data_IF_830181933279
#
_entry.id   IF_830181933279
#
_cell.length_a   1.000
_cell.length_b   1.000
_cell.length_c   1.000
_cell.angle_alpha   90.00
_cell.angle_beta   90.00
_cell.angle_gamma   90.00
#
_symmetry.space_group_name_H-M   'P 1'
#
loop_
_entity.id
_entity.type
_entity.pdbx_description
1 polymer ?
#
# COMPACT_ATOMS: atom_id res chain seq x y z
N UNK A 1 43.95 19.97 18.29
CA UNK A 1 43.05 20.47 17.16
C UNK A 1 42.12 19.82 17.38
N UNK A 2 41.37 18.88 18.22
CA UNK A 2 40.28 17.78 18.08
C UNK A 2 38.82 18.26 17.10
N UNK A 3 38.70 17.72 15.80
CA UNK A 3 37.66 17.60 14.86
C UNK A 3 37.02 16.82 15.32
N UNK A 4 35.61 17.94 16.22
CA UNK A 4 34.64 17.26 15.94
C UNK A 4 33.93 16.54 14.84
N UNK A 5 33.47 15.56 15.32
CA UNK A 5 32.82 14.46 14.03
C UNK A 5 31.34 14.79 14.60
N UNK A 6 30.83 15.70 14.48
CA UNK A 6 29.48 16.15 14.68
C UNK A 6 28.67 15.20 13.32
N UNK A 7 28.07 13.65 13.89
CA UNK A 7 27.61 13.10 13.72
C UNK A 7 26.16 13.74 13.14
N UNK A 8 26.10 13.97 11.95
CA UNK A 8 24.92 14.23 11.20
C UNK A 8 23.78 12.88 11.01
N UNK A 9 23.14 13.09 12.30
CA UNK A 9 21.54 11.86 12.60
C UNK A 9 21.41 12.42 11.04
N UNK A 10 21.39 11.86 10.03
CA UNK A 10 20.79 11.59 8.97
C UNK A 10 19.55 11.47 9.21
N UNK A 11 18.42 12.09 9.59
CA UNK A 11 16.64 12.18 9.79
C UNK A 11 16.01 11.38 8.42
N UNK A 12 16.44 10.10 8.43
CA UNK A 12 15.41 9.65 7.15
C UNK A 12 13.77 10.78 6.60
N UNK A 13 13.98 10.60 5.84
CA UNK A 13 12.64 12.20 5.53
C UNK A 13 11.56 11.62 6.37
N UNK A 14 11.06 12.07 7.40
CA UNK A 14 9.77 12.08 8.11
C UNK A 14 8.54 11.86 7.44
N UNK A 15 8.82 12.25 5.67
CA UNK A 15 7.93 11.45 4.76
C UNK A 15 7.65 10.56 4.93
N UNK A 16 8.82 9.48 4.85
CA UNK A 16 8.79 8.21 4.59
C UNK A 16 8.19 7.39 6.03
N UNK A 17 8.06 7.53 7.11
CA UNK A 17 7.52 6.86 7.83
C UNK A 17 5.89 7.40 7.94
N UNK A 18 5.57 8.41 7.76
CA UNK A 18 3.99 8.78 7.47
C UNK A 18 3.70 7.80 6.47
N UNK A 19 4.41 8.00 5.61
CA UNK A 19 3.61 6.95 3.97
C UNK A 19 3.61 5.65 4.22
N UNK A 20 4.27 5.20 4.78
CA UNK A 20 4.57 3.95 5.35
C UNK A 20 3.48 3.74 6.54
N UNK A 21 3.23 4.48 7.54
CA UNK A 21 2.43 3.81 8.57
C UNK A 21 0.33 4.24 8.07
N UNK A 22 0.81 5.05 7.11
CA UNK A 22 -0.57 5.65 6.16
C UNK A 22 -1.05 4.08 5.42
N UNK A 23 0.14 3.64 4.52
CA UNK A 23 0.21 2.56 4.00
C UNK A 23 -0.35 1.21 4.65
N UNK A 24 0.39 0.88 5.84
CA UNK A 24 -0.42 -0.04 6.68
C UNK A 24 -1.39 -0.04 7.11
N UNK A 25 -1.92 1.05 7.49
CA UNK A 25 -3.38 1.57 7.78
C UNK A 25 -4.24 0.84 6.93
N UNK A 26 -4.04 1.25 5.42
CA UNK A 26 -4.51 0.97 4.42
C UNK A 26 -4.63 -0.53 4.40
N UNK A 27 -3.88 -1.51 4.28
CA UNK A 27 -3.43 -2.80 4.41
C UNK A 27 -4.54 -3.51 5.57
N UNK A 28 -4.69 -2.75 6.73
CA UNK A 28 -5.04 -3.73 7.65
C UNK A 28 -6.61 -3.12 7.84
N UNK A 29 -7.10 -2.10 7.68
CA UNK A 29 -8.33 -1.60 6.86
C UNK A 29 -8.78 -2.57 6.02
N UNK A 30 -8.42 -3.12 4.93
CA UNK A 30 -8.56 -3.91 4.25
C UNK A 30 -8.38 -5.32 4.26
N UNK A 31 -7.81 -5.43 5.87
CA UNK A 31 -8.20 -6.91 6.11
C UNK A 31 -9.00 -6.73 7.22
N UNK A 32 -9.74 -6.19 7.80
CA UNK A 32 -10.66 -6.42 8.45
C UNK A 32 -12.07 -6.11 7.81
N UNK A 33 -12.24 -5.49 6.50
CA UNK A 33 -13.24 -5.16 5.93
C UNK A 33 -13.15 -7.21 5.11
N UNK A 34 -12.10 -7.06 5.38
CA UNK A 34 -12.23 -8.81 4.57
C UNK A 34 -12.67 -9.86 5.72
N UNK A 35 -12.18 -9.76 6.82
CA UNK A 35 -12.95 -10.52 7.80
C UNK A 35 -14.31 -10.47 8.12
N UNK A 36 -14.33 -9.43 8.09
CA UNK A 36 -16.54 -9.06 7.90
C UNK A 36 -16.93 -9.15 6.90
N UNK A 37 -16.43 -9.93 5.87
CA UNK A 37 -17.25 -10.40 4.92
C UNK A 37 -17.87 -9.04 3.83
N UNK A 38 -17.30 -7.61 4.21
CA UNK A 38 -17.64 -6.26 3.90
C UNK A 38 -16.62 -6.23 2.35
N UNK A 39 -16.16 -6.90 2.13
CA UNK A 39 -15.50 -6.61 0.69
C UNK A 39 -16.39 -6.35 -0.89
N UNK A 40 -17.70 -7.33 -0.53
CA UNK A 40 -18.56 -7.25 -1.67
C UNK A 40 -19.53 -5.90 -1.55
N UNK A 41 -19.67 -5.63 -0.62
CA UNK A 41 -20.77 -4.35 -0.22
C UNK A 41 -19.94 -2.98 -0.89
N UNK A 42 -18.39 -3.34 -0.41
CA UNK A 42 -17.40 -2.18 -0.84
C UNK A 42 -16.79 -2.64 -1.98
N UNK A 43 -16.98 -3.46 -3.12
CA UNK A 43 -16.86 -3.37 -4.23
C UNK A 43 -17.65 -2.96 -5.28
N UNK A 44 -19.14 -3.55 -4.93
CA UNK A 44 -20.25 -2.84 -5.49
C UNK A 44 -20.59 -1.30 -5.41
N UNK A 45 -19.89 -0.74 -4.04
CA UNK A 45 -20.21 0.64 -3.49
C UNK A 45 -18.98 1.52 -4.80
N UNK A 46 -17.55 1.02 -4.68
CA UNK A 46 -16.77 1.61 -5.70
C UNK A 46 -17.59 1.63 -6.78
N UNK A 47 -18.15 0.55 -7.52
CA UNK A 47 -18.41 0.53 -9.01
C UNK A 47 -19.63 1.25 -9.14
N UNK A 48 -20.45 1.68 -7.90
CA UNK A 48 -21.72 2.35 -8.12
C UNK A 48 -21.28 3.81 -8.18
N UNK A 49 -19.85 4.57 -8.11
CA UNK A 49 -19.83 5.55 -7.93
C UNK A 49 -19.67 6.54 -9.40
N UNK A 50 -19.46 7.43 -9.14
CA UNK A 50 -19.48 8.13 -10.88
C UNK A 50 -17.79 8.14 -11.34
N UNK A 51 -17.56 7.75 -12.18
CA UNK A 51 -16.56 7.57 -13.27
C UNK A 51 -15.41 8.15 -12.87
N UNK A 52 -15.16 9.67 -12.19
CA UNK A 52 -13.90 10.77 -12.20
C UNK A 52 -13.94 10.12 -10.66
N UNK A 53 -15.23 10.08 -9.76
CA UNK A 53 -14.57 9.55 -8.20
C UNK A 53 -14.52 8.23 -8.33
N UNK A 54 -14.49 7.17 -8.90
CA UNK A 54 -13.97 5.95 -9.34
C UNK A 54 -12.53 5.76 -9.68
N UNK A 55 -12.27 6.87 -10.49
CA UNK A 55 -11.23 7.00 -10.79
C UNK A 55 -10.08 7.85 -10.32
N UNK A 56 -10.69 8.45 -9.26
CA UNK A 56 -10.01 9.12 -7.99
C UNK A 56 -8.97 8.34 -7.20
N UNK A 57 -10.38 7.19 -6.40
CA UNK A 57 -10.26 6.31 -5.55
C UNK A 57 -9.41 5.11 -6.12
N UNK A 58 -9.58 5.04 -7.49
CA UNK A 58 -8.84 4.04 -7.85
C UNK A 58 -6.91 4.80 -8.32
N UNK A 59 -6.74 5.55 -7.87
CA UNK A 59 -5.57 6.37 -7.86
C UNK A 59 -4.83 6.71 -6.82
N UNK A 60 -5.78 7.06 -5.76
CA UNK A 60 -5.56 7.34 -4.05
C UNK A 60 -5.19 5.69 -3.96
N UNK A 61 -5.87 4.46 -3.68
CA UNK A 61 -6.20 3.51 -3.12
C UNK A 61 -6.00 2.16 -3.94
N UNK A 62 -5.21 2.65 -5.57
CA UNK A 62 -5.06 1.34 -6.01
C UNK A 62 -4.36 0.08 -5.58
N UNK A 63 -3.69 -0.06 -4.86
CA UNK A 63 -3.58 -1.55 -4.39
C UNK A 63 -4.63 -2.35 -3.51
N UNK A 64 -5.43 -1.06 -3.15
CA UNK A 64 -6.60 -1.97 -2.41
C UNK A 64 -7.39 -1.98 -3.15
N UNK A 65 -8.28 -1.40 -4.02
CA UNK A 65 -8.94 -1.21 -4.94
C UNK A 65 -8.84 -2.26 -5.53
N UNK A 66 -7.59 -2.72 -5.89
CA UNK A 66 -7.05 -3.95 -6.99
C UNK A 66 -7.64 -5.11 -6.41
N UNK A 67 -7.22 -5.14 -5.24
CA UNK A 67 -7.06 -6.47 -3.98
C UNK A 67 -8.19 -6.67 -3.57
N UNK A 68 -9.15 -5.71 -3.74
CA UNK A 68 -10.74 -5.58 -3.61
C UNK A 68 -11.32 -6.41 -4.70
N UNK A 69 -11.13 -5.75 -6.10
CA UNK A 69 -11.68 -6.40 -7.12
C UNK A 69 -10.85 -7.86 -7.77
N UNK A 70 -9.83 -8.16 -7.36
CA UNK A 70 -9.57 -9.86 -7.31
C UNK A 70 -9.94 -10.88 -5.93
N UNK A 71 -10.52 -10.50 -4.69
CA UNK A 71 -11.04 -11.18 -3.63
C UNK A 71 -12.30 -10.92 -4.43
N UNK A 72 -13.45 -10.48 -4.47
CA UNK A 72 -14.43 -10.53 -5.41
C UNK A 72 -14.96 -11.26 -6.90
N UNK A 73 -13.66 -11.81 -7.60
CA UNK A 73 -13.44 -12.63 -8.82
C UNK A 73 -13.81 -13.89 -8.71
N UNK A 74 -14.38 -14.13 -9.57
CA UNK A 74 -14.86 -15.22 -9.22
C UNK A 74 -14.32 -16.66 -9.40
N UNK A 75 -12.70 -16.12 -9.04
CA UNK A 75 -11.54 -17.10 -8.89
C UNK A 75 -11.55 -17.99 -7.93
N UNK A 76 -10.43 -19.13 -8.18
CA UNK A 76 -10.21 -19.95 -6.56
C UNK A 76 -9.56 -19.19 -5.64
N UNK A 77 -10.47 -19.55 -4.36
CA UNK A 77 -9.67 -18.94 -3.16
C UNK A 77 -8.10 -18.92 -2.85
N UNK A 78 -7.61 -19.85 -3.91
CA UNK A 78 -6.07 -19.94 -3.67
C UNK A 78 -5.85 -19.11 -4.18
N UNK A 79 -6.12 -18.42 -5.27
CA UNK A 79 -5.57 -17.85 -6.43
C UNK A 79 -5.63 -16.23 -6.01
N UNK A 80 -6.86 -15.97 -5.30
CA UNK A 80 -7.10 -14.97 -4.90
C UNK A 80 -6.10 -14.40 -3.62
N UNK A 81 -6.01 -15.18 -2.75
CA UNK A 81 -5.48 -14.78 -1.36
C UNK A 81 -3.69 -14.73 -2.04
N UNK A 82 -2.96 -15.60 -2.76
CA UNK A 82 -2.04 -15.34 -3.70
C UNK A 82 -1.66 -14.13 -4.18
N UNK A 83 -2.35 -14.09 -5.15
CA UNK A 83 -2.77 -12.53 -5.71
C UNK A 83 -2.79 -11.26 -4.93
N UNK A 84 -3.66 -11.25 -3.69
CA UNK A 84 -3.44 -10.18 -2.87
C UNK A 84 -2.37 -9.81 -1.47
N UNK A 85 -1.56 -11.52 -1.36
CA UNK A 85 -0.46 -11.25 -0.79
C UNK A 85 0.96 -10.48 -1.39
N UNK A 86 0.26 -11.19 -2.80
CA UNK A 86 1.48 -10.48 -4.31
C UNK A 86 1.94 -9.28 -4.35
N UNK A 87 0.34 -8.72 -4.57
CA UNK A 87 -0.22 -6.96 -4.13
C UNK A 87 0.66 -6.54 -2.84
N UNK A 88 0.09 -6.71 -1.82
CA UNK A 88 0.48 -6.16 -0.64
C UNK A 88 2.12 -6.58 -0.50
N UNK A 89 3.15 -7.70 -1.06
CA UNK A 89 4.71 -7.11 -0.99
C UNK A 89 5.02 -6.44 -2.13
N UNK A 90 4.77 -7.08 -3.28
CA UNK A 90 5.25 -5.96 -4.06
C UNK A 90 5.27 -4.56 -4.18
N UNK A 91 3.55 -4.33 -3.34
CA UNK A 91 3.35 -2.58 -3.35
C UNK A 91 4.16 -2.03 -1.56
N UNK A 92 4.53 -2.90 -0.95
CA UNK A 92 5.46 -2.65 0.06
C UNK A 92 6.88 -2.66 -0.52
N UNK A 93 6.96 -3.35 -0.71
CA UNK A 93 8.86 -3.54 -1.93
C UNK A 93 9.09 -2.30 -2.24
N UNK A 94 8.61 -1.82 -3.01
CA UNK A 94 7.59 -0.24 -3.58
C UNK A 94 8.03 0.98 -2.97
N UNK A 95 6.84 0.52 -1.96
CA UNK A 95 7.27 1.54 -1.05
C UNK A 95 8.80 2.25 -0.06
N UNK A 96 9.29 0.86 -0.10
CA UNK A 96 10.21 1.05 0.99
C UNK A 96 11.32 2.20 -0.38
N UNK A 97 11.86 3.50 1.01
CA UNK A 97 12.97 3.81 0.11
C UNK A 97 14.07 2.97 0.05
N UNK A 98 13.91 3.34 -1.17
CA UNK A 98 15.42 2.16 -1.60
C UNK A 98 16.87 3.23 -1.22
N UNK A 99 17.51 2.84 -0.54
CA UNK A 99 18.77 3.27 0.13
C UNK A 99 19.36 3.98 -1.40
N UNK A 100 19.52 5.06 -1.73
CA UNK A 100 20.79 5.73 -2.59
C UNK A 100 22.00 4.92 -2.20
N UNK A 101 22.14 4.38 -3.04
CA UNK A 101 23.90 3.59 -3.10
C UNK A 101 25.00 5.41 -3.46
N UNK A 102 24.99 5.06 -2.43
CA UNK A 102 26.26 6.79 -2.11
C UNK A 102 27.17 6.35 -2.95
N UNK A 103 27.01 6.31 -4.45
CA UNK A 103 28.12 6.20 -5.35
C UNK A 103 29.41 6.93 -4.59
N UNK A 104 30.58 6.00 -4.11
CA UNK A 104 32.02 6.43 -3.63
C UNK A 104 32.76 6.60 -5.43
N UNK A 105 32.74 7.77 -6.05
CA UNK A 105 33.66 7.90 -6.53
C UNK A 105 34.99 8.92 -5.49
#
# INVERSE_FOLDING_TARGET
MSKSSTAEVRRAPASSQGWFVWMTGLWIVFFVLMQKGQLDDLAAWIRDLPIVVEILTWIVFFPQVLATAVWTSTWSEGLRVTLVVLFVLVWTLLSLPRPKSSGRR
#
